data_IF_855098996989
#
_entry.id   IF_855098996989
#
_cell.length_a   1.000
_cell.length_b   1.000
_cell.length_c   1.000
_cell.angle_alpha   90.00
_cell.angle_beta   90.00
_cell.angle_gamma   90.00
#
_symmetry.space_group_name_H-M   'P 1'
#
loop_
_entity.id
_entity.type
_entity.pdbx_description
1 polymer ?
#
# COMPACT_ATOMS: atom_id res chain seq x y z
N UNK A 1 -2.22 -6.25 -10.26
CA UNK A 1 -2.04 -5.08 -11.14
C UNK A 1 -2.73 -5.96 -12.87
N UNK A 2 -1.99 -6.84 -13.35
CA UNK A 2 -3.33 -7.27 -14.52
C UNK A 2 -4.80 -7.20 -14.39
N UNK A 3 -4.84 -7.43 -13.51
CA UNK A 3 -6.60 -7.69 -13.38
C UNK A 3 -7.48 -6.32 -13.70
N UNK A 4 -6.82 -5.16 -12.62
CA UNK A 4 -7.23 -4.06 -13.34
C UNK A 4 -6.98 -3.60 -14.55
N UNK A 5 -5.53 -3.82 -15.51
CA UNK A 5 -5.84 -3.37 -16.03
C UNK A 5 -6.47 -4.39 -17.82
N UNK A 6 -6.49 -5.44 -17.24
CA UNK A 6 -7.85 -6.65 -17.84
C UNK A 6 -9.47 -5.98 -18.16
N UNK A 7 -9.44 -5.50 -16.64
CA UNK A 7 -11.18 -5.40 -16.68
C UNK A 7 -10.69 -3.51 -17.52
N UNK A 8 -10.39 -2.95 -17.43
CA UNK A 8 -10.17 -1.54 -18.32
C UNK A 8 -9.78 -0.52 -17.62
N UNK A 9 -9.55 -0.39 -16.39
CA UNK A 9 -9.20 0.48 -15.69
C UNK A 9 -7.98 1.34 -15.91
N UNK A 10 -7.63 2.70 -15.78
CA UNK A 10 -7.16 3.59 -15.98
C UNK A 10 -5.85 3.41 -14.02
N UNK A 11 -4.40 2.94 -14.94
CA UNK A 11 -4.29 2.83 -13.37
C UNK A 11 -3.18 3.80 -13.24
N UNK A 12 -2.92 4.10 -12.06
CA UNK A 12 -1.75 5.27 -12.44
C UNK A 12 -0.64 4.54 -10.75
N UNK A 13 0.83 4.76 -10.84
CA UNK A 13 1.12 3.97 -9.47
C UNK A 13 2.13 5.42 -9.61
N UNK A 14 2.42 5.27 -8.00
CA UNK A 14 2.79 6.05 -7.55
C UNK A 14 4.32 5.53 -6.78
N UNK A 15 5.53 5.83 -7.43
CA UNK A 15 6.82 5.06 -7.03
C UNK A 15 8.18 6.21 -7.12
N UNK A 16 8.89 5.45 -5.96
CA UNK A 16 9.95 6.35 -5.71
C UNK A 16 11.21 6.47 -6.54
N UNK A 17 11.20 4.70 -7.39
CA UNK A 17 12.16 4.23 -8.54
C UNK A 17 11.77 3.59 -9.46
N UNK A 18 11.72 4.72 -10.37
CA UNK A 18 10.82 3.97 -11.68
C UNK A 18 11.71 3.28 -12.68
N UNK A 19 12.53 3.29 -12.15
CA UNK A 19 14.01 1.86 -13.04
C UNK A 19 13.22 0.74 -12.50
N UNK A 20 12.50 0.29 -11.40
CA UNK A 20 11.95 -0.91 -11.01
C UNK A 20 10.72 -1.26 -11.44
N UNK A 21 10.43 -0.75 -12.19
CA UNK A 21 8.73 -0.24 -12.50
C UNK A 21 9.29 -0.90 -14.60
N UNK A 22 9.99 0.04 -14.80
CA UNK A 22 10.40 -0.38 -16.45
C UNK A 22 10.76 -1.70 -16.50
N UNK A 23 11.10 -2.88 -15.46
CA UNK A 23 11.57 -3.96 -15.81
C UNK A 23 9.96 -4.98 -15.19
N UNK A 24 8.61 -4.55 -15.59
CA UNK A 24 7.99 -5.41 -14.99
C UNK A 24 6.98 -4.99 -16.83
N UNK A 25 6.14 -6.42 -16.95
CA UNK A 25 5.56 -6.98 -17.79
C UNK A 25 4.69 -6.05 -18.24
N UNK A 26 3.49 -4.98 -17.73
CA UNK A 26 2.76 -4.29 -17.81
C UNK A 26 3.20 -2.72 -17.71
N UNK A 27 4.20 -2.54 -17.44
CA UNK A 27 5.03 -0.77 -16.92
C UNK A 27 4.15 0.17 -18.26
N UNK A 28 4.00 -0.13 -19.65
CA UNK A 28 3.99 0.32 -20.34
C UNK A 28 2.30 0.69 -20.57
N UNK A 29 1.73 -0.09 -19.50
CA UNK A 29 0.24 0.10 -19.19
C UNK A 29 -0.66 0.53 -18.16
N UNK A 30 0.40 1.44 -17.69
CA UNK A 30 0.22 1.92 -16.17
C UNK A 30 1.07 3.48 -16.58
N UNK A 31 0.11 4.75 -16.39
CA UNK A 31 0.81 5.86 -15.89
C UNK A 31 1.74 5.96 -14.39
N UNK A 32 3.22 6.68 -14.60
CA UNK A 32 4.17 6.69 -13.69
C UNK A 32 4.28 7.84 -13.32
N UNK A 33 3.51 8.11 -11.69
CA UNK A 33 4.15 9.21 -11.03
C UNK A 33 5.36 9.05 -9.86
N UNK A 34 6.51 9.97 -10.16
CA UNK A 34 7.93 9.87 -9.53
C UNK A 34 7.57 10.37 -8.21
N UNK A 35 7.69 10.04 -7.16
CA UNK A 35 7.49 10.91 -5.51
C UNK A 35 7.44 9.76 -4.66
N UNK A 36 7.65 10.80 -3.30
CA UNK A 36 7.86 9.64 -1.83
C UNK A 36 6.44 10.04 -1.14
N UNK A 37 5.76 9.18 -1.06
CA UNK A 37 4.02 8.80 -0.43
C UNK A 37 4.24 9.74 1.31
N UNK A 38 5.21 10.74 1.82
CA UNK A 38 5.83 11.12 2.65
C UNK A 38 5.24 12.95 2.27
N UNK A 39 5.93 13.15 0.60
CA UNK A 39 5.27 14.01 0.19
C UNK A 39 3.96 14.67 -0.25
N UNK A 40 3.13 16.02 0.41
CA UNK A 40 1.70 16.14 -0.27
C UNK A 40 2.03 16.38 -1.67
N UNK A 41 3.22 17.11 -2.15
CA UNK A 41 2.53 17.67 -3.60
C UNK A 41 3.03 16.06 -4.32
N UNK A 42 4.07 15.67 -4.48
CA UNK A 42 3.96 14.49 -5.05
C UNK A 42 2.57 13.75 -4.97
N UNK A 43 1.85 13.24 -3.91
CA UNK A 43 0.45 12.46 -3.50
C UNK A 43 -0.22 13.67 -3.90
N UNK A 44 -0.30 14.63 -4.05
CA UNK A 44 -1.19 15.73 -5.01
C UNK A 44 -1.69 15.59 -6.65
N UNK A 45 0.04 15.54 -7.15
CA UNK A 45 0.38 15.30 -8.41
C UNK A 45 -0.42 13.86 -8.66
N UNK A 46 0.13 12.76 -8.09
CA UNK A 46 -0.39 11.51 -8.25
C UNK A 46 -1.99 11.27 -8.10
N UNK A 47 -2.72 11.44 -7.48
CA UNK A 47 -3.82 11.73 -6.96
C UNK A 47 -5.04 12.54 -8.39
N UNK A 48 -4.24 13.54 -9.18
CA UNK A 48 -5.17 14.31 -10.12
C UNK A 48 -5.95 13.47 -10.70
N UNK A 49 -7.48 13.47 -10.84
CA UNK A 49 -8.11 12.89 -11.86
C UNK A 49 -8.28 10.88 -11.29
N UNK A 50 -8.03 10.98 -10.53
CA UNK A 50 -7.71 9.49 -9.41
C UNK A 50 -8.94 9.60 -9.01
N UNK A 51 -10.01 8.56 -8.90
CA UNK A 51 -11.28 8.24 -7.73
C UNK A 51 -11.15 7.23 -6.73
N UNK A 52 -9.52 6.30 -7.13
CA UNK A 52 -9.88 5.43 -6.02
C UNK A 52 -8.24 4.89 -5.57
N UNK A 53 -7.97 4.95 -4.50
CA UNK A 53 -6.43 4.96 -4.32
C UNK A 53 -6.31 3.88 -3.48
N UNK A 54 -5.38 3.30 -3.85
CA UNK A 54 -4.89 1.56 -3.06
C UNK A 54 -3.54 2.18 -2.06
N UNK A 55 -4.10 1.99 -0.79
CA UNK A 55 -3.09 2.33 0.15
C UNK A 55 -1.82 0.94 0.57
N UNK A 56 -0.93 0.27 -0.11
CA UNK A 56 -0.51 -1.11 0.03
C UNK A 56 1.38 -0.46 0.61
N UNK A 57 1.41 0.76 1.00
CA UNK A 57 2.57 0.93 1.86
C UNK A 57 3.29 0.49 3.46
N UNK A 58 4.13 0.06 3.15
CA UNK A 58 4.54 -0.74 4.51
C UNK A 58 6.08 -0.62 4.44
N UNK A 59 6.71 -0.16 6.16
CA UNK A 59 8.27 0.00 6.45
C UNK A 59 8.93 -1.15 6.94
N UNK A 60 8.18 -2.34 6.52
CA UNK A 60 9.26 -3.65 6.46
C UNK A 60 10.21 -3.02 6.28
N UNK A 61 11.53 -3.65 7.56
CA UNK A 61 13.18 -3.77 6.95
C UNK A 61 13.45 -2.29 6.68
N UNK A 62 12.91 -0.98 6.91
CA UNK A 62 13.65 0.27 7.82
C UNK A 62 14.27 0.33 8.84
N UNK A 63 15.51 0.54 8.84
CA UNK A 63 15.74 0.91 10.37
C UNK A 63 15.44 2.78 11.19
N UNK A 64 15.11 2.03 12.60
CA UNK A 64 14.46 3.39 12.99
C UNK A 64 13.31 2.92 13.71
N UNK A 65 12.86 3.93 13.93
CA UNK A 65 11.21 3.68 14.64
C UNK A 65 9.69 3.38 13.19
N UNK A 66 10.07 2.96 13.18
CA UNK A 66 9.16 2.27 11.59
C UNK A 66 7.41 2.22 12.13
N UNK A 67 6.77 2.10 13.23
CA UNK A 67 5.96 2.82 13.94
C UNK A 67 5.55 4.00 13.48
N UNK A 68 6.50 5.29 13.87
CA UNK A 68 6.32 6.50 13.77
C UNK A 68 6.71 6.45 12.03
N UNK A 69 7.26 6.30 11.23
CA UNK A 69 7.35 6.31 9.83
C UNK A 69 5.87 5.47 9.06
N UNK A 70 5.80 4.76 9.54
CA UNK A 70 4.28 4.05 9.15
C UNK A 70 2.85 5.07 9.17
N UNK A 71 2.64 5.69 10.37
CA UNK A 71 2.20 6.36 11.09
C UNK A 71 2.21 8.16 10.31
N UNK A 72 3.36 8.57 10.22
CA UNK A 72 3.29 9.70 9.22
C UNK A 72 3.02 9.56 7.83
N UNK A 73 3.53 8.46 7.32
CA UNK A 73 2.97 8.53 5.70
C UNK A 73 1.17 7.89 5.32
N UNK A 74 1.07 7.32 6.11
CA UNK A 74 -0.12 7.08 6.69
C UNK A 74 -1.24 8.03 6.54
N UNK A 75 -0.58 9.34 7.38
CA UNK A 75 -1.80 10.75 7.95
C UNK A 75 -1.57 11.48 6.75
N UNK A 76 0.02 11.53 6.38
CA UNK A 76 0.16 12.44 4.80
C UNK A 76 -0.77 11.93 3.78
N UNK A 77 -0.77 10.58 3.27
CA UNK A 77 -1.53 9.95 2.63
C UNK A 77 -3.41 10.29 2.61
N UNK A 78 -3.95 9.92 3.56
CA UNK A 78 -5.13 9.90 3.86
C UNK A 78 -5.54 12.08 4.23
N UNK A 79 -4.80 12.71 4.34
CA UNK A 79 -4.81 14.09 4.24
C UNK A 79 -5.05 14.45 3.06
N UNK A 80 -3.96 13.97 2.13
CA UNK A 80 -3.90 14.51 0.61
C UNK A 80 -5.29 14.03 -0.35
N UNK A 81 -5.42 12.51 0.15
CA UNK A 81 -6.39 11.90 -0.20
C UNK A 81 -7.96 12.53 0.10
N UNK A 82 -7.89 12.92 1.03
CA UNK A 82 -9.15 13.81 1.23
C UNK A 82 -9.15 15.59 0.59
N UNK A 83 -8.16 15.95 0.49
CA UNK A 83 -7.87 16.99 -0.29
C UNK A 83 -7.98 17.03 -1.92
N UNK A 84 -7.77 16.03 -2.70
CA UNK A 84 -7.95 15.54 -3.76
C UNK A 84 -9.06 15.20 -4.27
N UNK A 85 -10.05 14.87 -3.53
CA UNK A 85 -11.64 14.41 -4.12
C UNK A 85 -11.64 12.89 -4.52
N UNK A 86 -10.91 11.97 -3.69
CA UNK A 86 -10.72 10.69 -3.96
C UNK A 86 -11.71 9.98 -3.05
N UNK A 87 -12.93 9.50 -4.12
CA UNK A 87 -13.97 8.59 -3.72
C UNK A 87 -13.81 7.90 -2.91
N UNK A 88 -12.47 6.85 -2.87
CA UNK A 88 -12.31 5.80 -1.96
C UNK A 88 -11.05 5.26 -1.53
N UNK A 89 -10.67 5.00 -0.85
CA UNK A 89 -9.42 4.54 -0.21
C UNK A 89 -9.23 2.75 -0.25
N UNK A 90 -8.53 2.32 -0.66
CA UNK A 90 -8.63 0.62 -0.55
C UNK A 90 -7.22 0.22 -0.03
N UNK A 91 -7.33 -0.51 1.71
CA UNK A 91 -5.97 -0.90 2.26
C UNK A 91 -6.45 -1.42 2.70
N UNK A 92 -4.71 -2.20 2.74
CA UNK A 92 -4.54 -4.23 2.41
C UNK A 92 -3.42 -3.97 3.99
N UNK A 93 -4.22 -4.45 5.10
CA UNK A 93 -3.62 -4.22 6.17
C UNK A 93 -3.39 -5.55 6.78
N UNK A 94 -2.69 -5.94 8.15
CA UNK A 94 -2.63 -7.98 8.41
C UNK A 94 -4.26 -8.10 9.57
N UNK A 95 -4.61 -9.12 9.61
CA UNK A 95 -5.53 -10.05 10.93
C UNK A 95 -5.16 -8.55 12.20
N UNK A 96 -5.97 -8.91 12.73
CA UNK A 96 -6.12 -7.39 13.82
C UNK A 96 -6.90 -8.39 15.21
N UNK A 97 -7.04 -9.69 14.84
CA UNK A 97 -8.15 -10.72 16.02
C UNK A 97 -7.20 -11.16 17.28
N UNK A 98 -6.06 -10.62 17.64
CA UNK A 98 -5.56 -11.25 18.52
C UNK A 98 -4.80 -9.77 19.58
N UNK A 99 -5.46 -10.07 20.87
CA UNK A 99 -5.17 -8.85 21.51
C UNK A 99 -3.90 -8.90 22.17
N UNK A 100 -2.95 -9.45 21.77
CA UNK A 100 -1.67 -9.52 22.33
C UNK A 100 -1.22 -9.48 20.65
N UNK A 101 -1.51 -8.15 19.46
CA UNK A 101 -0.34 -7.97 18.61
C UNK A 101 0.73 -7.95 18.39
N UNK A 102 1.55 -8.51 17.69
CA UNK A 102 2.84 -7.81 17.39
C UNK A 102 3.25 -6.40 17.07
N UNK A 103 4.14 -5.74 17.19
CA UNK A 103 4.18 -4.34 16.93
C UNK A 103 3.82 -4.28 15.73
N UNK A 104 4.51 -4.95 14.30
CA UNK A 104 3.77 -4.78 13.27
C UNK A 104 2.32 -4.97 13.17
N UNK A 105 1.72 -5.69 13.29
CA UNK A 105 0.57 -5.74 13.62
C UNK A 105 -0.45 -4.77 14.21
N UNK A 106 0.20 -4.40 15.07
CA UNK A 106 -0.47 -3.32 15.71
C UNK A 106 0.04 -1.96 14.94
N UNK A 107 1.02 -1.52 14.34
CA UNK A 107 1.64 -0.67 13.49
C UNK A 107 0.42 -0.42 12.44
N UNK A 108 0.41 -1.41 11.51
CA UNK A 108 -0.17 -2.12 10.45
C UNK A 108 -2.26 -1.71 10.85
N UNK A 109 -2.66 -2.39 12.48
CA UNK A 109 -3.73 -1.80 12.87
C UNK A 109 -4.08 -0.17 12.91
N UNK A 110 -2.83 0.49 13.23
CA UNK A 110 -2.94 1.78 13.94
C UNK A 110 -2.95 2.92 12.41
N UNK A 111 -2.28 2.23 10.61
CA UNK A 111 -2.43 2.43 9.64
C UNK A 111 -3.90 2.28 9.45
N UNK A 112 -4.66 1.33 9.36
CA UNK A 112 -6.33 1.19 9.30
C UNK A 112 -6.93 2.35 9.61
N UNK A 113 -6.90 2.38 10.83
CA UNK A 113 -7.25 3.24 11.54
C UNK A 113 -7.48 4.76 11.15
N UNK A 114 -6.08 5.09 10.62
CA UNK A 114 -5.75 6.77 9.91
C UNK A 114 -6.76 6.35 8.65
N UNK A 115 -6.95 5.35 7.88
CA UNK A 115 -7.42 5.41 6.59
C UNK A 115 -8.85 5.58 6.76
N UNK A 116 -9.47 4.70 7.77
CA UNK A 116 -10.82 5.05 8.42
C UNK A 116 -11.36 6.09 8.62
N UNK A 117 -10.94 6.76 9.38
CA UNK A 117 -10.92 8.43 9.94
C UNK A 117 -10.74 9.35 9.07
N UNK A 118 -9.81 9.14 8.15
CA UNK A 118 -9.54 9.97 6.97
C UNK A 118 -10.63 11.11 6.47
N UNK A 119 -11.48 10.99 6.37
CA UNK A 119 -13.41 11.07 5.94
C UNK A 119 -13.75 10.57 4.72
N UNK A 120 -12.81 10.25 3.95
CA UNK A 120 -12.77 9.45 2.75
C UNK A 120 -13.67 7.65 2.93
N UNK A 121 -14.70 7.45 1.95
CA UNK A 121 -14.96 6.47 2.38
C UNK A 121 -13.63 5.33 2.18
N UNK A 122 -13.65 4.66 2.74
CA UNK A 122 -12.27 3.52 3.29
C UNK A 122 -12.74 2.28 2.97
N UNK A 123 -12.12 1.01 1.95
CA UNK A 123 -12.30 -0.25 2.46
C UNK A 123 -11.40 -0.99 3.30
N UNK A 124 -10.81 -1.19 4.54
CA UNK A 124 -9.84 -1.98 4.88
C UNK A 124 -10.10 -3.34 4.74
N UNK A 125 -8.92 -4.13 4.12
CA UNK A 125 -8.82 -5.94 4.27
C UNK A 125 -7.43 -6.11 5.20
N UNK A 126 -8.18 -7.37 5.65
CA UNK A 126 -7.09 -7.47 6.87
C UNK A 126 -6.54 -9.13 6.10
N UNK A 127 -5.89 -9.48 5.99
CA UNK A 127 -4.98 -10.76 5.16
C UNK A 127 -3.73 -10.95 6.27
N UNK A 128 -3.71 -12.50 6.05
CA UNK A 128 -2.74 -13.51 6.94
C UNK A 128 -1.60 -13.54 5.71
N UNK A 129 -0.78 -14.14 5.99
CA UNK A 129 -0.02 -14.73 4.84
C UNK A 129 -0.34 -14.69 3.60
N UNK A 130 -0.05 -13.26 2.57
CA UNK A 130 -0.53 -14.16 0.95
C UNK A 130 0.24 -15.06 0.56
N UNK A 131 -0.49 -15.64 0.23
CA UNK A 131 0.20 -17.24 -0.67
C UNK A 131 -0.07 -16.61 -2.16
N UNK A 132 1.44 -16.71 -2.82
CA UNK A 132 1.14 -16.35 -3.96
C UNK A 132 2.57 -16.26 -5.05
N UNK A 133 3.06 -17.38 -5.96
CA UNK A 133 4.50 -17.36 -6.59
C UNK A 133 5.17 -15.61 -7.10
N UNK A 134 6.40 -15.88 -6.52
CA UNK A 134 7.34 -14.70 -6.34
C UNK A 134 7.04 -14.21 -4.95
N UNK A 135 5.72 -14.16 -3.75
CA UNK A 135 5.37 -13.85 -2.74
C UNK A 135 6.78 -13.87 -1.63
N UNK A 136 7.47 -13.31 -1.09
CA UNK A 136 8.69 -13.56 -0.83
C UNK A 136 8.49 -14.47 1.02
N UNK A 137 6.81 -13.84 1.78
CA UNK A 137 6.08 -15.01 2.73
C UNK A 137 6.25 -16.48 2.10
N UNK A 138 5.84 -16.37 0.82
CA UNK A 138 5.38 -17.49 0.40
C UNK A 138 6.29 -18.47 0.19
N UNK A 139 7.70 -18.02 -0.30
CA UNK A 139 8.60 -18.75 -0.96
C UNK A 139 9.25 -19.29 0.00
N UNK A 140 9.16 -18.38 1.74
CA UNK A 140 10.36 -18.67 2.28
C UNK A 140 9.44 -19.91 3.53
N UNK A 141 7.73 -19.85 3.32
CA UNK A 141 7.00 -21.19 3.79
C UNK A 141 7.53 -22.46 3.33
N UNK A 142 7.52 -22.51 1.47
CA UNK A 142 8.18 -23.15 0.83
C UNK A 142 9.57 -23.83 1.43
N UNK A 143 10.22 -22.91 0.90
CA UNK A 143 11.60 -22.99 1.68
C UNK A 143 11.53 -24.09 2.65
N UNK A 144 10.62 -23.18 4.10
CA UNK A 144 10.70 -24.23 5.12
C UNK A 144 10.20 -25.41 5.59
N UNK A 145 9.00 -25.78 4.86
CA UNK A 145 8.52 -27.18 4.51
C UNK A 145 8.97 -28.14 3.72
N UNK A 146 9.71 -27.62 2.45
CA UNK A 146 10.58 -28.74 1.77
C UNK A 146 12.11 -28.94 2.42
N UNK A 147 12.56 -28.30 3.05
CA UNK A 147 13.74 -28.26 3.59
C UNK A 147 14.02 -28.43 4.90
N UNK A 148 13.09 -28.57 6.26
CA UNK A 148 13.02 -28.98 7.11
C UNK A 148 12.23 -30.26 7.44
#
# INVERSE_FOLDING_TARGET
MPQLLDAGYRVRILVRHPERVAQLPWHNQVEVAIGDANDPAALATAFKDVDVAYYLIHAIGSTGDFEAIERSTATVFATQAKHSDIKRIIYLGGLQNDPKLSPHLRSRAEVGNIMLQSGVPTIAFGAAVILGSGSLSFEMLRYLTERL
#
